data_IF_050914467981
#
_entry.id   IF_050914467981
#
_cell.length_a   1.000
_cell.length_b   1.000
_cell.length_c   1.000
_cell.angle_alpha   90.00
_cell.angle_beta   90.00
_cell.angle_gamma   90.00
#
_symmetry.space_group_name_H-M   'P 1'
#
loop_
_entity.id
_entity.type
_entity.pdbx_description
1 polymer ?
#
# COMPACT_ATOMS: atom_id res chain seq x y z
N UNK A 1 -15.47 -1.98 7.36
CA UNK A 1 -16.00 -0.61 6.53
C UNK A 1 -16.44 -1.82 5.73
N UNK A 2 -17.71 -1.54 4.99
CA UNK A 2 -18.19 -2.05 3.56
C UNK A 2 -18.10 -1.55 2.11
N UNK A 3 -18.46 -1.92 1.27
CA UNK A 3 -17.79 -1.77 -0.08
C UNK A 3 -19.03 -0.45 -0.06
N UNK A 4 -20.42 -0.17 0.32
CA UNK A 4 -21.31 0.64 0.53
C UNK A 4 -21.18 1.83 1.72
N UNK A 5 -20.29 1.50 2.37
CA UNK A 5 -19.77 2.85 3.34
C UNK A 5 -18.32 3.43 2.76
N UNK A 6 -17.79 2.74 1.79
CA UNK A 6 -16.60 3.76 0.83
C UNK A 6 -16.89 4.44 0.45
N UNK A 7 -17.89 3.73 -0.29
CA UNK A 7 -18.78 4.81 -1.62
C UNK A 7 -19.64 5.56 -1.34
N UNK A 8 -19.73 5.48 0.08
CA UNK A 8 -20.22 6.99 1.00
C UNK A 8 -19.49 7.88 0.86
N UNK A 9 -18.02 7.66 1.45
CA UNK A 9 -16.86 8.48 1.62
C UNK A 9 -16.59 8.61 1.07
N UNK A 10 -16.15 8.16 -0.15
CA UNK A 10 -15.36 8.34 -1.40
C UNK A 10 -16.31 8.37 -2.73
N UNK A 11 -17.00 9.13 -2.96
CA UNK A 11 -18.11 9.24 -4.16
C UNK A 11 -17.38 8.54 -5.61
N UNK A 12 -16.02 9.02 -5.42
CA UNK A 12 -15.39 8.21 -6.70
C UNK A 12 -14.69 6.88 -6.99
N UNK A 13 -14.92 6.32 -5.76
CA UNK A 13 -15.00 4.84 -5.62
C UNK A 13 -15.40 4.02 -6.62
N UNK A 14 -14.95 3.66 -7.63
CA UNK A 14 -15.77 2.52 -8.48
C UNK A 14 -14.87 0.91 -8.77
N UNK A 15 -15.46 0.13 -8.82
CA UNK A 15 -14.97 -1.32 -9.39
C UNK A 15 -13.75 -1.20 -10.02
N UNK A 16 -12.63 -1.71 -9.93
CA UNK A 16 -11.28 -1.67 -10.61
C UNK A 16 -11.67 -2.31 -12.18
N UNK A 17 -11.09 -2.18 -13.27
CA UNK A 17 -11.24 -2.80 -14.53
C UNK A 17 -10.65 -4.29 -14.45
N UNK A 18 -10.01 -4.57 -13.46
CA UNK A 18 -9.03 -6.09 -12.91
C UNK A 18 -9.31 -6.14 -11.79
N UNK A 19 -10.09 -7.09 -11.41
CA UNK A 19 -10.08 -7.36 -9.68
C UNK A 19 -9.28 -8.31 -9.82
N UNK A 20 -8.56 -7.43 -8.32
CA UNK A 20 -6.73 -7.87 -7.83
C UNK A 20 -7.40 -8.87 -6.56
N UNK A 21 -6.74 -10.14 -5.84
CA UNK A 21 -6.92 -10.38 -4.93
C UNK A 21 -5.45 -10.55 -4.63
N UNK A 22 -5.53 -10.46 -3.09
CA UNK A 22 -4.56 -10.67 -2.34
C UNK A 22 -4.07 -12.18 -1.27
N UNK A 23 -3.06 -12.17 -1.32
CA UNK A 23 -2.64 -13.17 0.14
C UNK A 23 -3.80 -13.56 1.06
N UNK A 24 -4.26 -14.68 0.66
CA UNK A 24 -5.98 -15.09 2.09
C UNK A 24 -6.84 -14.85 1.76
N UNK A 25 -7.39 -14.44 0.55
CA UNK A 25 -8.70 -14.56 -0.08
C UNK A 25 -9.52 -13.05 -0.19
N UNK A 26 -9.03 -12.19 0.59
CA UNK A 26 -9.44 -10.76 0.04
C UNK A 26 -9.52 -9.80 -1.28
N UNK A 27 -10.75 -9.82 -1.58
CA UNK A 27 -10.60 -9.22 -3.42
C UNK A 27 -10.48 -7.72 -3.39
N UNK A 28 -10.11 -7.10 -4.09
CA UNK A 28 -10.31 -5.71 -4.50
C UNK A 28 -11.39 -5.55 -5.34
N UNK A 29 -12.54 -4.56 -4.60
CA UNK A 29 -13.79 -4.55 -4.69
C UNK A 29 -13.96 -2.83 -5.39
N UNK A 30 -13.69 -1.76 -4.71
CA UNK A 30 -13.05 -0.75 -5.29
C UNK A 30 -11.57 -0.18 -5.70
N UNK A 31 -11.59 0.66 -6.31
CA UNK A 31 -10.36 1.80 -6.70
C UNK A 31 -10.82 3.16 -6.91
N UNK A 32 -10.04 4.32 -6.33
CA UNK A 32 -9.86 5.27 -6.27
C UNK A 32 -8.54 6.11 -7.26
N UNK A 33 -8.80 6.75 -8.32
CA UNK A 33 -7.76 6.95 -8.79
C UNK A 33 -7.42 8.10 -8.10
N UNK A 34 -6.70 8.90 -8.76
CA UNK A 34 -5.77 10.42 -8.02
C UNK A 34 -5.93 10.82 -6.91
N UNK A 35 -5.56 9.69 -6.40
CA UNK A 35 -5.28 10.20 -4.80
C UNK A 35 -4.07 10.56 -3.95
N UNK A 36 -4.16 12.60 -3.83
CA UNK A 36 -2.73 12.86 -3.62
C UNK A 36 -1.97 12.73 -2.50
N UNK A 37 -0.93 12.15 -2.36
CA UNK A 37 -0.15 12.05 -0.84
C UNK A 37 1.15 12.60 -0.86
N UNK A 38 1.30 13.71 -0.07
CA UNK A 38 3.08 14.78 -0.15
C UNK A 38 3.66 14.71 -1.76
N UNK A 39 2.71 15.23 -2.40
CA UNK A 39 2.64 15.78 -3.96
C UNK A 39 3.04 14.68 -5.14
N UNK A 40 2.57 13.68 -4.38
CA UNK A 40 2.76 12.32 -5.55
C UNK A 40 1.39 11.82 -5.70
N UNK A 41 1.13 11.32 -6.76
CA UNK A 41 -0.15 10.59 -6.93
C UNK A 41 -0.17 9.29 -7.29
N UNK A 42 -1.74 8.50 -6.74
CA UNK A 42 -1.90 6.86 -6.26
C UNK A 42 -2.74 6.86 -7.15
N UNK A 43 -3.42 5.67 -7.38
CA UNK A 43 -4.60 4.80 -7.29
C UNK A 43 -4.58 3.96 -5.58
N UNK A 44 -5.61 4.23 -5.01
CA UNK A 44 -5.79 3.41 -4.00
C UNK A 44 -7.27 2.34 -3.87
N UNK A 45 -6.48 1.38 -4.07
CA UNK A 45 -7.34 -0.12 -3.93
C UNK A 45 -7.45 -0.07 -2.67
N UNK A 46 -9.02 -0.49 -2.53
CA UNK A 46 -9.83 -1.45 -1.11
C UNK A 46 -9.91 -2.49 -1.12
N UNK A 47 -9.34 -3.73 -0.74
CA UNK A 47 -9.62 -5.19 -0.69
C UNK A 47 -10.33 -5.72 0.63
N UNK A 48 -11.38 -6.43 0.30
CA UNK A 48 -12.72 -6.74 1.60
C UNK A 48 -12.36 -8.22 1.39
N UNK A 49 -12.74 -8.93 3.13
CA UNK A 49 -12.91 -10.54 3.09
C UNK A 49 -14.11 -10.42 4.29
N UNK A 50 -14.48 -10.94 4.13
CA UNK A 50 -15.59 -11.51 5.32
C UNK A 50 -16.82 -10.25 5.01
N UNK A 51 -16.73 -9.93 4.27
CA UNK A 51 -17.99 -8.68 3.70
C UNK A 51 -17.45 -7.31 4.64
N UNK A 52 -16.32 -7.61 5.28
CA UNK A 52 -15.07 -6.11 5.73
C UNK A 52 -14.12 -5.52 5.11
N UNK A 53 -13.68 -4.25 5.06
CA UNK A 53 -12.67 -4.12 4.97
C UNK A 53 -11.35 -4.55 5.38
N UNK A 54 -10.33 -4.54 4.78
CA UNK A 54 -8.84 -5.60 5.66
C UNK A 54 -7.68 -4.73 5.18
N UNK A 55 -7.52 -4.31 3.72
CA UNK A 55 -6.35 -3.79 3.18
C UNK A 55 -6.94 -2.40 2.33
N UNK A 56 -6.31 -1.13 2.60
CA UNK A 56 -6.14 -0.34 1.50
C UNK A 56 -4.58 -0.12 0.87
N UNK A 57 -4.18 -0.73 -0.34
CA UNK A 57 -3.25 -0.74 -0.99
C UNK A 57 -3.32 1.04 -1.68
N UNK A 58 -2.13 1.75 -2.06
CA UNK A 58 -2.35 2.82 -2.83
C UNK A 58 -0.85 2.78 -3.66
N UNK A 59 -0.80 2.57 -4.83
CA UNK A 59 0.52 2.23 -5.87
C UNK A 59 1.16 3.56 -6.31
N UNK A 60 1.67 3.87 -6.81
CA UNK A 60 2.06 5.07 -7.54
C UNK A 60 1.61 5.45 -8.47
N UNK A 61 1.60 6.30 -8.99
CA UNK A 61 1.06 6.39 -10.50
C UNK A 61 2.11 7.40 -11.14
N UNK A 62 2.63 7.11 -12.75
CA UNK A 62 2.99 8.13 -13.43
C UNK A 62 4.39 8.13 -13.60
N UNK A 63 5.01 7.30 -12.19
CA UNK A 63 6.21 7.61 -12.00
C UNK A 63 6.95 6.04 -12.58
N UNK A 64 7.53 5.92 -13.19
CA UNK A 64 8.59 4.76 -14.11
C UNK A 64 9.94 4.48 -13.55
N UNK A 65 10.58 5.66 -13.34
CA UNK A 65 11.91 5.41 -13.15
C UNK A 65 12.60 5.62 -11.89
N UNK A 66 13.33 4.84 -11.93
CA UNK A 66 13.90 4.21 -10.25
C UNK A 66 14.38 5.62 -9.30
N UNK A 67 14.64 6.72 -10.17
CA UNK A 67 15.27 7.55 -9.73
C UNK A 67 14.09 8.74 -8.71
N UNK A 68 12.88 8.48 -9.83
CA UNK A 68 11.52 9.16 -9.46
C UNK A 68 11.32 8.46 -8.39
N UNK A 69 10.75 7.21 -8.39
CA UNK A 69 10.16 6.55 -7.13
C UNK A 69 10.99 6.90 -5.77
N UNK A 70 12.33 6.68 -6.13
CA UNK A 70 13.71 6.52 -4.54
C UNK A 70 13.41 8.43 -4.10
N UNK A 71 12.73 9.33 -4.86
CA UNK A 71 12.25 10.50 -4.28
C UNK A 71 11.11 10.19 -3.60
N UNK A 72 9.72 9.85 -4.12
CA UNK A 72 8.63 9.66 -4.01
C UNK A 72 8.56 8.93 -2.68
N UNK A 73 9.28 7.88 -2.44
CA UNK A 73 9.88 7.10 -1.31
C UNK A 73 10.22 7.94 -0.11
N UNK A 74 11.00 8.73 -0.10
CA UNK A 74 11.78 9.58 0.39
C UNK A 74 11.00 10.97 0.87
N UNK A 75 10.18 11.47 0.02
CA UNK A 75 8.96 12.65 0.65
C UNK A 75 7.70 11.58 1.15
N UNK A 76 7.93 10.65 1.18
CA UNK A 76 6.38 9.93 1.50
C UNK A 76 7.44 9.47 3.37
N UNK A 77 8.66 8.80 3.00
CA UNK A 77 8.77 8.79 4.68
C UNK A 77 8.91 9.69 5.82
N UNK A 78 9.30 11.30 5.01
CA UNK A 78 9.48 12.40 5.69
C UNK A 78 8.49 12.99 6.40
N UNK A 79 6.87 12.76 5.60
CA UNK A 79 5.92 12.85 5.43
C UNK A 79 5.08 12.13 6.91
N UNK A 80 5.42 10.39 6.63
CA UNK A 80 4.63 9.63 7.57
C UNK A 80 5.51 9.44 8.61
N UNK A 81 6.46 9.83 8.95
CA UNK A 81 7.86 10.02 9.83
C UNK A 81 7.03 11.58 11.20
N UNK A 82 6.85 12.25 10.27
CA UNK A 82 6.16 13.44 10.91
C UNK A 82 5.03 13.42 11.47
N UNK A 83 3.99 12.42 10.89
CA UNK A 83 3.19 11.48 11.08
C UNK A 83 2.90 10.83 12.57
N UNK A 84 3.50 10.12 11.95
CA UNK A 84 3.27 8.81 13.17
C UNK A 84 4.62 8.32 14.22
N UNK A 85 5.93 9.06 13.92
CA UNK A 85 6.88 9.10 14.90
C UNK A 85 7.69 7.83 14.72
N UNK A 86 7.26 6.95 15.31
CA UNK A 86 8.29 5.44 15.69
C UNK A 86 7.55 4.59 14.32
N UNK A 87 8.87 4.14 13.90
CA UNK A 87 9.08 3.50 12.52
C UNK A 87 9.85 2.17 13.16
N UNK A 88 9.79 1.16 12.43
CA UNK A 88 10.50 -0.07 12.33
C UNK A 88 10.93 0.06 10.42
N UNK A 89 12.27 0.18 10.04
CA UNK A 89 12.82 0.07 8.72
C UNK A 89 13.44 -1.43 8.57
N UNK A 90 13.24 -1.56 7.44
CA UNK A 90 13.95 -2.93 7.13
C UNK A 90 14.21 -2.56 5.81
N UNK A 91 15.53 -3.09 5.16
CA UNK A 91 16.35 -2.83 4.20
C UNK A 91 16.94 -4.14 3.69
N UNK A 92 15.83 -4.75 2.29
CA UNK A 92 17.09 -6.29 1.99
C UNK A 92 17.34 -5.19 0.82
N UNK A 93 18.57 -5.83 0.00
CA UNK A 93 19.61 -6.01 -0.78
C UNK A 93 20.16 -7.11 -0.94
N UNK A 94 19.57 -7.53 -2.64
CA UNK A 94 20.79 -8.12 -3.73
C UNK A 94 21.21 -7.70 -4.64
N UNK A 95 21.86 -9.01 -5.50
CA UNK A 95 22.27 -8.29 -6.92
C UNK A 95 21.31 -7.80 -7.83
N UNK A 96 19.93 -8.36 -7.58
CA UNK A 96 18.88 -8.45 -8.66
C UNK A 96 17.78 -7.70 -8.07
N UNK A 97 17.99 -7.29 -6.82
CA UNK A 97 16.48 -6.53 -6.23
C UNK A 97 16.81 -5.99 -4.94
N UNK A 98 16.03 -4.67 -4.98
CA UNK A 98 16.57 -3.50 -3.74
C UNK A 98 14.67 -3.71 -3.07
N UNK A 99 14.61 -3.74 -1.74
CA UNK A 99 13.60 -3.84 -0.69
C UNK A 99 13.97 -2.58 -0.01
N UNK A 100 13.02 -1.50 -0.15
CA UNK A 100 13.01 -0.64 1.52
C UNK A 100 11.53 -1.17 1.89
N UNK A 101 11.17 -0.91 3.16
CA UNK A 101 10.11 -1.52 3.83
C UNK A 101 9.91 -0.17 5.06
N UNK A 102 9.30 0.83 4.90
CA UNK A 102 8.97 1.26 6.36
C UNK A 102 7.74 0.61 6.89
N UNK A 103 7.02 0.83 8.41
CA UNK A 103 6.71 0.36 8.80
C UNK A 103 6.34 1.22 9.81
N UNK A 104 5.40 1.47 10.11
CA UNK A 104 4.41 2.35 11.78
C UNK A 104 3.02 1.69 11.91
N UNK A 105 2.89 1.37 13.73
CA UNK A 105 1.75 1.28 14.01
C UNK A 105 1.23 1.56 14.77
N UNK A 106 0.15 2.99 13.84
CA UNK A 106 -0.58 3.96 15.02
C UNK A 106 -1.51 3.38 15.40
N UNK A 107 -1.66 3.31 16.87
CA UNK A 107 -3.37 2.96 17.22
C UNK A 107 -3.80 1.24 17.03
N UNK A 108 -2.51 0.97 16.96
CA UNK A 108 -2.83 -0.71 16.66
C UNK A 108 -3.26 -1.11 15.10
N UNK A 109 -3.12 -0.18 14.06
CA UNK A 109 -3.16 -0.06 12.53
C UNK A 109 -2.23 -0.29 11.91
N UNK A 110 -1.60 -0.58 10.66
CA UNK A 110 -0.46 -1.41 10.29
C UNK A 110 0.06 -0.07 9.31
N UNK A 111 0.51 0.20 8.89
CA UNK A 111 0.87 1.18 8.24
C UNK A 111 2.21 0.59 7.46
N UNK A 112 2.54 0.52 5.89
CA UNK A 112 3.83 -0.16 5.48
C UNK A 112 4.15 0.51 4.43
N UNK A 113 5.37 1.43 3.73
CA UNK A 113 5.63 2.33 2.51
C UNK A 113 6.73 1.33 2.32
N UNK A 114 6.06 0.37 1.40
CA UNK A 114 7.00 -0.47 -0.02
C UNK A 114 7.60 0.08 -0.71
N UNK A 115 9.15 0.26 -1.27
CA UNK A 115 9.60 0.34 -2.27
C UNK A 115 10.16 -0.58 -2.80
N UNK A 116 10.02 -0.89 -3.89
CA UNK A 116 10.80 -2.81 -4.78
C UNK A 116 11.19 -2.31 -5.53
N UNK A 117 12.65 -2.17 -6.03
CA UNK A 117 12.91 -2.47 -7.66
C UNK A 117 13.97 -3.45 -7.77
N UNK A 118 13.41 -3.57 -8.59
CA UNK A 118 13.71 -4.97 -9.71
C UNK A 118 14.62 -4.79 -10.87
N UNK A 119 15.65 -5.38 -11.19
CA UNK A 119 16.27 -5.04 -12.74
C UNK A 119 15.55 -5.62 -13.95
N UNK A 120 14.75 -6.15 -13.90
CA UNK A 120 14.28 -7.48 -14.73
C UNK A 120 12.66 -7.34 -14.71
N UNK A 121 12.22 -6.37 -13.61
CA UNK A 121 11.12 -6.66 -13.40
C UNK A 121 10.60 -5.14 -12.71
N UNK A 122 8.91 -5.37 -12.74
CA UNK A 122 8.12 -3.91 -12.72
C UNK A 122 8.70 -3.32 -10.95
N UNK A 123 9.37 -2.46 -11.03
CA UNK A 123 9.81 -1.66 -10.12
C UNK A 123 8.27 -1.06 -9.22
N UNK A 124 8.03 -0.98 -7.97
CA UNK A 124 6.72 -0.84 -7.32
C UNK A 124 7.10 0.40 -6.28
N UNK A 125 6.32 1.38 -6.11
CA UNK A 125 6.19 1.81 -4.73
C UNK A 125 4.76 2.10 -4.28
N UNK A 126 4.60 1.31 -3.32
CA UNK A 126 3.15 1.31 -2.52
C UNK A 126 3.07 1.65 -1.25
N UNK A 127 1.73 2.08 -1.42
CA UNK A 127 1.52 2.49 0.60
C UNK A 127 0.43 1.10 1.16
N UNK A 128 0.54 0.49 2.21
CA UNK A 128 -0.37 -0.38 2.66
C UNK A 128 -0.80 0.16 4.10
N UNK A 129 -2.32 0.26 3.92
CA UNK A 129 -2.85 0.38 5.44
C UNK A 129 -3.66 -1.27 5.61
N UNK A 130 -3.07 -1.89 6.54
CA UNK A 130 -4.11 -2.49 6.90
C UNK A 130 -4.99 -2.02 8.59
N UNK A 131 -6.25 -2.83 7.98
CA UNK A 131 -6.86 -2.29 9.13
C UNK A 131 -7.17 -3.28 10.17
N UNK A 132 -6.86 -4.84 9.47
CA UNK A 132 -7.60 -5.89 10.80
C UNK A 132 -5.71 -6.48 10.36
N UNK A 133 -4.86 -7.05 11.32
CA UNK A 133 -4.05 -7.59 11.31
C UNK A 133 -4.00 -9.26 10.66
N UNK A 134 -2.95 -9.67 10.16
CA UNK A 134 -3.27 -11.21 9.71
C UNK A 134 -3.06 -11.81 11.02
N UNK A 135 -3.69 -13.11 10.98
CA UNK A 135 -3.45 -13.91 11.82
C UNK A 135 -2.43 -14.46 11.45
N UNK A 136 -1.62 -15.39 12.60
CA UNK A 136 -0.49 -16.15 12.61
C UNK A 136 -0.36 -16.98 12.03
N UNK A 137 -1.62 -17.68 11.55
CA UNK A 137 -2.01 -18.56 10.44
C UNK A 137 -1.51 -18.09 9.05
N UNK A 138 -2.26 -16.84 8.78
CA UNK A 138 -1.60 -16.10 7.85
C UNK A 138 -0.51 -16.18 7.26
N UNK A 139 0.11 -15.85 8.06
CA UNK A 139 1.65 -15.53 8.50
C UNK A 139 2.62 -16.45 8.16
N UNK A 140 2.21 -17.79 8.23
CA UNK A 140 3.53 -18.72 8.36
C UNK A 140 3.45 -19.95 6.87
N UNK A 141 2.57 -19.45 6.13
CA UNK A 141 2.11 -20.58 5.06
C UNK A 141 3.33 -20.23 4.07
N UNK A 142 4.40 -19.71 4.73
CA UNK A 142 5.50 -19.11 3.43
C UNK A 142 6.73 -20.61 3.11
#
# INVERSE_FOLDING_TARGET
>A
MTPVQIQQLFPGAQPPGIQGSLYGGAKELLAVPDVEIAGNTFVASFFFKDNGLTQVMLKLTGEETTDGMERAYVSLYGAFRAKYCDEELTTMNTAFMRTMTTEWLPEGRRVILRYFECRDCISDLSIVYQVRLPSREELNNH
#
